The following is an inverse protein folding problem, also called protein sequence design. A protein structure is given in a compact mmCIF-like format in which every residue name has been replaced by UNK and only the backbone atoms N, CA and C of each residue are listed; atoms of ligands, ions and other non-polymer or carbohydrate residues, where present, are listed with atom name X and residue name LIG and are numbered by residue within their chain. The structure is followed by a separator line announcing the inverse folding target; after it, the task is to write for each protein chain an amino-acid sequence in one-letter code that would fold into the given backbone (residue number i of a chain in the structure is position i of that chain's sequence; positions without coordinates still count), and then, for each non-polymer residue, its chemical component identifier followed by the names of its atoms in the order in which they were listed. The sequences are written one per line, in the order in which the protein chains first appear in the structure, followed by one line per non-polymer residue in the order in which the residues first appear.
data_IF_841288760072
#
_entry.id   IF_841288760072
#
_cell.length_a   1.000
_cell.length_b   1.000
_cell.length_c   1.000
_cell.angle_alpha   90.00
_cell.angle_beta   90.00
_cell.angle_gamma   90.00
#
_symmetry.space_group_name_H-M   'P 1'
#
loop_
_entity.id
_entity.type
_entity.pdbx_description
1 polymer ?
#
# COMPACT_ATOMS: atom_id res chain seq x y z
N UNK A 1 17.40 -16.43 32.59
CA UNK A 1 15.96 -16.05 31.82
C UNK A 1 16.67 -15.46 30.65
N UNK A 2 16.08 -15.76 29.40
CA UNK A 2 16.21 -15.08 28.72
C UNK A 2 15.62 -13.63 28.49
N UNK A 3 16.63 -12.54 28.53
CA UNK A 3 16.31 -11.19 27.92
C UNK A 3 15.35 -10.74 26.81
N UNK A 4 14.12 -10.40 26.72
CA UNK A 4 13.50 -10.12 25.56
C UNK A 4 14.17 -8.47 25.23
N UNK A 5 15.28 -8.38 24.82
CA UNK A 5 15.41 -7.11 23.72
C UNK A 5 14.06 -7.12 23.71
N UNK A 6 12.99 -6.01 23.51
CA UNK A 6 12.13 -5.69 22.36
C UNK A 6 12.92 -4.99 21.29
N UNK A 7 12.95 -5.65 20.02
CA UNK A 7 13.92 -4.85 18.75
C UNK A 7 13.25 -3.27 18.42
N UNK A 8 13.50 -2.47 18.77
CA UNK A 8 12.91 -1.42 18.80
C UNK A 8 13.77 -0.58 17.56
N UNK A 9 14.28 -1.39 16.99
CA UNK A 9 15.01 -0.84 15.38
C UNK A 9 13.71 -1.53 14.27
N UNK A 10 12.31 -2.73 14.85
CA UNK A 10 11.57 -2.66 13.91
C UNK A 10 10.41 -1.10 13.83
N UNK A 11 9.87 -0.45 15.62
CA UNK A 11 9.48 0.50 15.86
C UNK A 11 10.06 1.61 15.04
N UNK A 12 11.46 1.91 14.65
CA UNK A 12 12.09 3.27 14.48
C UNK A 12 11.91 3.04 12.92
N UNK A 13 12.20 1.99 11.84
CA UNK A 13 11.57 1.68 10.80
C UNK A 13 9.84 1.98 10.24
N UNK A 14 9.56 1.70 11.06
CA UNK A 14 7.95 1.57 10.65
C UNK A 14 7.79 3.18 11.33
N UNK A 15 7.82 3.99 12.01
CA UNK A 15 7.74 5.68 11.92
C UNK A 15 8.04 6.04 10.91
N UNK A 16 9.28 5.72 10.45
CA UNK A 16 9.86 6.69 8.79
C UNK A 16 8.89 6.71 8.20
N UNK A 17 8.48 4.71 7.75
CA UNK A 17 7.23 4.91 7.05
C UNK A 17 6.49 5.19 6.64
N UNK A 18 5.55 5.82 8.46
CA UNK A 18 4.50 6.34 8.61
C UNK A 18 4.39 7.53 8.25
N UNK A 19 5.33 8.38 8.46
CA UNK A 19 5.84 9.70 7.49
C UNK A 19 5.51 9.84 6.18
N UNK A 20 5.48 8.83 5.13
CA UNK A 20 5.41 9.05 3.60
C UNK A 20 3.61 9.05 3.31
N UNK A 21 2.75 8.26 4.05
CA UNK A 21 1.44 8.70 3.61
C UNK A 21 1.38 8.26 2.57
N UNK A 22 1.88 6.90 1.68
CA UNK A 22 1.68 6.21 0.30
C UNK A 22 2.40 5.26 0.07
N UNK A 23 1.56 4.39 1.02
CA UNK A 23 2.55 3.09 0.69
C UNK A 23 2.49 2.06 -0.37
N UNK A 24 2.69 1.28 -0.70
CA UNK A 24 2.65 0.33 -1.40
C UNK A 24 1.79 -0.92 -1.26
N UNK A 25 0.78 -1.52 -2.07
CA UNK A 25 0.23 -2.12 -1.42
C UNK A 25 0.28 -3.95 -2.33
N UNK A 26 1.18 -3.57 -3.13
CA UNK A 26 1.66 -4.95 -4.30
C UNK A 26 1.95 -5.90 -3.87
N UNK A 27 2.70 -5.89 -1.75
CA UNK A 27 2.81 -7.36 -0.71
C UNK A 27 1.37 -7.97 -0.34
N UNK A 28 0.56 -6.91 -0.69
CA UNK A 28 -1.04 -7.34 0.39
C UNK A 28 -1.56 -8.81 -0.20
N UNK A 29 -1.68 -10.00 0.75
CA UNK A 29 -2.54 -10.84 -0.17
C UNK A 29 -3.76 -10.21 -0.63
N UNK A 30 -4.05 -11.72 -1.88
CA UNK A 30 -5.18 -10.97 -2.85
C UNK A 30 -6.62 -10.75 -2.42
N UNK A 31 -6.72 -11.57 -1.21
CA UNK A 31 -8.03 -11.38 -0.43
C UNK A 31 -8.29 -10.07 0.54
N UNK A 32 -7.23 -9.04 0.43
CA UNK A 32 -7.14 -7.76 0.89
C UNK A 32 -7.50 -6.78 -0.03
N UNK A 33 -6.51 -7.23 -0.77
CA UNK A 33 -6.93 -6.04 -2.52
C UNK A 33 -8.15 -6.61 -3.35
N UNK A 34 -8.91 -7.51 -2.72
CA UNK A 34 -10.37 -8.11 -3.52
C UNK A 34 -11.52 -6.68 -2.06
N UNK A 35 -11.09 -6.85 -0.90
CA UNK A 35 -12.21 -6.55 0.10
C UNK A 35 -11.89 -4.98 -0.15
N UNK A 36 -10.27 -4.47 -0.19
CA UNK A 36 -10.73 -3.23 -0.79
C UNK A 36 -11.35 -2.14 -2.06
N UNK A 37 -11.00 -3.12 -3.08
CA UNK A 37 -11.63 -2.60 -4.33
C UNK A 37 -12.89 -2.91 -3.76
N UNK A 38 -13.62 -3.71 -3.45
CA UNK A 38 -15.05 -3.92 -3.21
C UNK A 38 -15.69 -2.60 -2.18
N UNK A 39 -14.34 -2.08 -1.38
CA UNK A 39 -15.43 -1.27 0.13
C UNK A 39 -14.98 0.66 -1.20
N UNK A 40 -14.58 0.48 -2.45
CA UNK A 40 -13.77 1.72 -2.66
C UNK A 40 -15.20 1.79 -3.34
N UNK A 41 -15.83 0.86 -3.90
CA UNK A 41 -17.40 0.88 -4.44
C UNK A 41 -18.40 1.29 -3.47
N UNK A 42 -18.39 1.69 -2.33
CA UNK A 42 -19.42 2.01 -1.46
C UNK A 42 -19.33 3.34 -0.75
N UNK A 43 -18.12 3.53 -1.30
CA UNK A 43 -18.09 5.25 -0.36
C UNK A 43 -16.47 5.40 -0.06
N UNK A 44 -16.27 6.13 0.79
CA UNK A 44 -14.96 6.73 0.90
C UNK A 44 -14.30 5.45 1.72
N UNK A 45 -13.03 5.04 1.98
CA UNK A 45 -12.66 4.27 3.21
C UNK A 45 -11.50 4.96 3.78
N UNK A 46 -11.63 4.34 5.24
CA UNK A 46 -11.27 4.63 6.28
C UNK A 46 -10.08 3.65 6.65
N UNK A 47 -9.02 3.93 7.25
CA UNK A 47 -7.63 2.72 7.83
C UNK A 47 -7.37 3.66 9.22
N UNK A 48 -7.00 2.18 9.78
CA UNK A 48 -5.72 2.73 11.01
C UNK A 48 -4.29 2.04 9.96
N UNK A 49 -3.65 3.36 10.53
CA UNK A 49 -2.61 3.24 10.00
C UNK A 49 -1.12 3.66 10.79
N UNK A 50 -0.13 2.81 10.84
CA UNK A 50 0.99 3.04 11.79
C UNK A 50 2.27 2.85 10.80
N UNK A 51 1.96 3.40 9.46
CA UNK A 51 3.64 2.71 8.98
C UNK A 51 3.95 1.15 8.37
N UNK A 52 4.04 0.64 8.73
CA UNK A 52 4.42 -1.41 8.72
C UNK A 52 2.31 -1.29 8.61
N UNK A 53 1.69 -1.20 9.29
CA UNK A 53 0.46 -1.84 9.30
C UNK A 53 -0.45 -1.03 9.03
N UNK A 54 -1.73 -1.47 8.13
CA UNK A 54 -2.27 -0.70 7.44
C UNK A 54 -3.84 -1.64 7.61
N UNK A 55 -4.76 -1.19 8.49
CA UNK A 55 -5.85 -2.14 8.95
C UNK A 55 -7.21 -1.08 8.67
N UNK A 56 -8.52 -1.71 7.15
CA UNK A 56 -9.51 -1.40 6.84
C UNK A 56 -10.48 -1.24 8.03
N UNK A 57 -10.89 -0.16 8.20
CA UNK A 57 -12.04 -0.11 9.31
C UNK A 57 -13.65 -0.02 8.64
N UNK A 58 -13.79 -1.56 8.68
CA UNK A 58 -15.14 -1.64 7.50
C UNK A 58 -16.23 -0.96 8.18
N UNK A 59 -16.50 -0.98 9.34
CA UNK A 59 -17.55 -0.10 9.93
C UNK A 59 -17.83 1.35 9.80
N UNK A 60 -16.78 1.77 9.93
CA UNK A 60 -16.55 3.16 9.50
C UNK A 60 -17.27 3.49 7.86
N UNK A 61 -18.31 3.81 8.10
CA UNK A 61 -19.30 4.39 6.55
C UNK A 61 -19.18 6.16 6.46
N UNK A 62 -18.21 6.05 5.16
CA UNK A 62 -18.07 7.50 4.75
C UNK A 62 -18.76 8.01 3.67
N UNK A 63 -18.95 9.24 3.20
CA UNK A 63 -19.78 9.72 2.36
C UNK A 63 -18.48 9.70 0.99
N UNK A 64 -19.01 10.00 0.09
CA UNK A 64 -18.03 9.98 -0.99
C UNK A 64 -17.80 8.95 -1.89
N UNK A 65 -17.37 9.21 -3.28
CA UNK A 65 -16.84 8.42 -4.30
C UNK A 65 -15.78 8.64 -4.59
N UNK A 66 -15.18 7.16 -5.83
CA UNK A 66 -13.64 7.56 -6.37
C UNK A 66 -14.23 7.58 -7.58
N UNK A 67 -13.44 8.99 -7.70
CA UNK A 67 -13.54 9.09 -9.61
C UNK A 67 -12.03 8.62 -10.27
N UNK A 68 -12.37 8.15 -11.11
CA UNK A 68 -11.23 8.04 -12.50
C UNK A 68 -10.89 8.77 -12.69
N UNK A 69 -8.80 8.55 -12.89
CA UNK A 69 -8.37 9.88 -13.68
C UNK A 69 -7.40 8.84 -14.24
N UNK A 70 -7.31 8.92 -15.49
CA UNK A 70 -6.26 8.80 -16.39
C UNK A 70 -5.11 9.30 -16.50
N UNK A 71 -4.27 8.29 -16.25
CA UNK A 71 -2.95 9.69 -16.71
C UNK A 71 -1.95 8.68 -17.62
N UNK A 72 -0.79 9.46 -17.97
CA UNK A 72 0.21 8.51 -18.94
C UNK A 72 0.77 7.66 -17.99
N UNK A 73 0.70 6.48 -19.22
CA UNK A 73 1.05 5.04 -18.73
C UNK A 73 2.57 5.04 -18.05
N UNK A 74 2.74 4.60 -16.94
CA UNK A 74 4.56 4.66 -16.27
C UNK A 74 4.53 2.94 -15.81
N UNK A 75 6.40 3.04 -15.86
CA UNK A 75 6.41 1.21 -15.47
C UNK A 75 7.37 1.99 -14.49
N UNK A 76 7.49 1.50 -13.54
CA UNK A 76 8.66 1.57 -12.46
C UNK A 76 9.02 0.12 -12.12
N UNK A 77 10.03 -0.18 -11.78
CA UNK A 77 10.74 -1.31 -11.23
C UNK A 77 11.93 -0.90 -10.13
N UNK A 78 10.97 -1.83 -9.25
CA UNK A 78 12.12 -1.65 -7.46
C UNK A 78 12.69 -3.23 -6.94
N UNK A 79 14.04 -2.62 -6.85
CA UNK A 79 14.96 -3.80 -6.41
C UNK A 79 15.09 -3.91 -4.84
N UNK A 80 15.20 -4.58 -3.97
CA UNK A 80 15.21 -4.88 -2.43
C UNK A 80 15.97 -6.05 -2.17
N UNK A 81 17.36 -5.52 -1.87
CA UNK A 81 18.58 -6.16 -1.55
C UNK A 81 18.65 -6.50 0.35
N UNK A 82 17.97 -5.81 0.74
CA UNK A 82 18.07 -5.92 2.42
C UNK A 82 16.95 -5.39 2.97
N UNK A 83 17.56 -5.64 4.22
CA UNK A 83 16.04 -5.67 5.08
C UNK A 83 16.02 -4.14 5.25
N UNK A 84 16.26 -3.11 5.41
CA UNK A 84 16.22 -1.58 5.44
C UNK A 84 15.40 -1.17 3.70
N UNK A 85 16.30 -1.75 2.81
CA UNK A 85 15.30 -1.84 1.81
C UNK A 85 13.88 -2.39 1.69
N UNK A 86 13.61 -3.11 2.63
CA UNK A 86 12.73 -4.03 2.35
C UNK A 86 11.85 -2.81 3.25
N UNK A 87 12.10 -2.35 4.45
CA UNK A 87 10.72 -1.87 5.15
C UNK A 87 11.05 -0.50 4.59
N UNK A 88 11.80 0.38 3.30
CA UNK A 88 11.49 1.25 3.08
C UNK A 88 10.82 1.59 1.95
N UNK A 89 10.53 0.39 1.21
CA UNK A 89 9.82 0.33 -0.24
C UNK A 89 8.78 -0.27 0.16
N UNK A 90 8.79 -1.92 0.83
CA UNK A 90 7.29 -2.45 1.69
C UNK A 90 7.09 -2.78 2.52
N UNK A 91 6.83 -1.56 3.22
CA UNK A 91 6.73 -1.48 4.72
C UNK A 91 5.74 -2.60 5.73
N UNK A 92 4.42 -2.29 4.49
CA UNK A 92 3.28 -3.35 4.81
C UNK A 92 2.81 -4.71 4.75
N UNK A 93 4.24 -5.40 3.69
CA UNK A 93 4.58 -6.12 3.89
C UNK A 93 5.72 -6.82 4.46
N UNK A 94 6.76 -6.16 5.33
CA UNK A 94 8.17 -6.26 5.18
C UNK A 94 8.18 -7.32 6.51
N UNK A 95 7.97 -7.54 6.71
CA UNK A 95 7.80 -8.75 8.15
C UNK A 95 7.54 -10.47 7.26
N UNK A 96 6.35 -9.95 6.44
CA UNK A 96 5.87 -11.34 5.58
C UNK A 96 7.28 -11.53 4.78
N UNK A 97 7.79 -10.83 4.09
CA UNK A 97 8.61 -10.85 2.91
C UNK A 97 9.94 -11.20 3.49
N UNK A 98 10.54 -10.75 4.91
CA UNK A 98 11.81 -10.74 5.37
C UNK A 98 12.68 -12.51 5.13
N UNK A 99 11.53 -13.05 5.46
CA UNK A 99 12.21 -14.57 5.26
C UNK A 99 12.32 -15.09 3.84
N UNK A 100 11.70 -14.28 2.63
CA UNK A 100 11.88 -14.41 1.40
C UNK A 100 12.79 -13.71 0.92
N UNK A 101 13.25 -12.62 1.77
CA UNK A 101 14.32 -11.93 0.73
C UNK A 101 15.78 -12.55 1.54
N UNK A 102 15.56 -12.87 2.25
CA UNK A 102 16.93 -13.57 3.12
C UNK A 102 17.61 -15.00 2.63
N UNK A 103 16.10 -15.74 1.40
CA UNK A 103 16.19 -16.80 1.19
C UNK A 103 16.73 -16.90 -0.01
N UNK A 104 15.99 -15.68 -0.95
CA UNK A 104 16.66 -15.57 -2.27
C UNK A 104 17.26 -14.41 -2.88
N UNK A 105 17.88 -13.62 -1.73
CA UNK A 105 18.83 -12.73 -1.94
C UNK A 105 18.51 -11.53 -2.60
N UNK A 106 16.96 -11.61 -3.10
CA UNK A 106 16.36 -9.92 -3.64
C UNK A 106 15.01 -10.39 -3.76
N UNK A 107 14.41 -9.33 -3.67
CA UNK A 107 13.34 -9.35 -4.04
C UNK A 107 12.55 -7.57 -5.66
N UNK A 108 12.06 -7.83 -6.41
CA UNK A 108 11.75 -7.15 -7.34
C UNK A 108 10.36 -7.24 -7.90
N UNK A 109 9.91 -5.59 -7.20
CA UNK A 109 8.58 -4.98 -7.67
C UNK A 109 8.46 -4.55 -9.07
N UNK A 110 7.89 -5.09 -10.15
CA UNK A 110 7.31 -4.36 -11.00
C UNK A 110 5.68 -3.53 -11.75
N UNK A 111 5.98 -2.49 -11.39
CA UNK A 111 4.32 -2.07 -12.01
C UNK A 111 4.02 -1.30 -12.45
N UNK A 112 3.00 -1.32 -13.20
CA UNK A 112 2.76 -0.57 -14.26
C UNK A 112 1.65 0.20 -13.98
N UNK A 113 1.47 1.83 -13.76
CA UNK A 113 0.38 2.17 -13.22
C UNK A 113 -0.36 3.19 -14.71
N UNK A 114 -1.74 2.79 -14.80
CA UNK A 114 -2.12 4.06 -15.97
C UNK A 114 -3.45 4.65 -15.49
N UNK A 115 -3.78 5.29 -14.39
CA UNK A 115 -4.29 6.30 -13.42
C UNK A 115 -4.17 5.94 -12.58
N UNK A 116 -5.01 6.70 -11.51
CA UNK A 116 -5.89 7.10 -10.01
C UNK A 116 -6.99 7.06 -9.88
N UNK A 117 -7.50 6.45 -8.88
CA UNK A 117 -8.93 6.63 -8.21
C UNK A 117 -8.75 7.59 -7.38
N UNK A 118 -8.91 8.82 -7.34
CA UNK A 118 -9.67 10.11 -6.65
C UNK A 118 -10.36 10.07 -6.20
N UNK A 119 -10.81 10.07 -4.36
CA UNK A 119 -11.52 10.74 -3.61
C UNK A 119 -12.58 12.20 -3.63
N UNK A 120 -13.92 11.99 -4.17
CA UNK A 120 -14.98 12.91 -4.03
C UNK A 120 -15.75 13.27 -3.17
N UNK A 121 -16.00 14.03 -2.81
CA UNK A 121 -16.71 14.16 -1.34
C UNK A 121 -15.80 15.20 -0.06
N UNK A 122 -17.31 14.84 1.08
CA UNK A 122 -16.67 15.34 2.24
C UNK A 122 -16.44 14.75 3.33
N UNK A 123 -16.09 12.79 2.98
CA UNK A 123 -15.52 12.28 3.78
C UNK A 123 -14.59 12.71 5.20
N UNK A 124 -13.93 13.08 5.18
CA UNK A 124 -12.92 14.03 6.22
C UNK A 124 -13.67 14.50 7.28
N UNK A 125 -15.40 15.32 6.72
CA UNK A 125 -16.07 15.89 7.74
C UNK A 125 -16.87 14.31 8.42
N UNK A 126 -17.00 13.47 7.61
CA UNK A 126 -17.68 12.40 8.66
C UNK A 126 -17.30 11.73 9.12
N UNK A 127 -15.50 11.66 8.59
CA UNK A 127 -14.59 10.50 10.06
C UNK A 127 -14.42 10.84 11.15
N UNK A 128 -14.86 12.42 11.57
CA UNK A 128 -14.35 12.98 12.65
C UNK A 128 -15.48 12.42 13.73
N UNK A 129 -17.00 12.55 13.46
CA UNK A 129 -18.23 11.68 14.03
C UNK A 129 -18.67 11.13 14.45
N UNK A 130 -18.31 9.83 14.04
CA UNK A 130 -18.75 8.44 14.29
C UNK A 130 -17.96 7.49 15.12
N UNK A 131 -18.41 6.94 15.96
CA UNK A 131 -18.04 6.12 16.97
C UNK A 131 -17.40 4.97 16.15
N UNK A 132 -18.15 4.41 15.41
CA UNK A 132 -17.61 3.85 14.27
C UNK A 132 -16.16 4.14 13.62
N UNK A 133 -16.20 4.93 13.34
CA UNK A 133 -14.40 5.62 13.10
C UNK A 133 -13.67 6.32 14.18
N UNK A 134 -14.04 5.84 15.32
CA UNK A 134 -13.21 6.57 16.60
C UNK A 134 -11.57 5.77 16.13
N UNK A 135 -11.10 4.39 15.79
CA UNK A 135 -10.10 3.91 15.22
C UNK A 135 -9.45 4.10 13.73
N UNK A 136 -9.84 4.77 13.37
CA UNK A 136 -9.47 5.24 11.92
C UNK A 136 -8.46 6.87 11.91
N UNK A 137 -6.98 6.23 11.68
CA UNK A 137 -6.45 7.29 12.15
C UNK A 137 -6.23 8.23 10.52
N UNK A 138 -6.51 7.53 9.46
CA UNK A 138 -6.18 7.93 8.01
C UNK A 138 -7.41 7.79 7.05
N UNK A 139 -7.58 8.82 6.00
CA UNK A 139 -8.51 8.34 4.69
C UNK A 139 -7.46 7.91 3.59
N UNK A 140 -7.99 7.38 3.08
CA UNK A 140 -7.90 6.70 1.38
C UNK A 140 -7.89 7.69 0.67
N UNK A 141 -7.44 8.71 -0.07
CA UNK A 141 -7.64 9.87 -0.61
C UNK A 141 -6.91 9.39 -2.36
N UNK A 142 -6.70 8.72 -2.69
CA UNK A 142 -6.06 8.60 -3.47
C UNK A 142 -5.58 6.79 -3.79
N UNK A 143 -5.85 6.38 -5.09
CA UNK A 143 -5.25 5.09 -5.53
C UNK A 143 -4.40 5.23 -6.52
N UNK A 144 -3.04 4.56 -6.85
CA UNK A 144 -2.77 4.43 -7.93
C UNK A 144 -2.92 2.65 -8.23
N UNK A 145 -3.77 2.77 -9.76
CA UNK A 145 -4.45 2.28 -10.66
C UNK A 145 -3.41 1.15 -11.89
N UNK A 146 -3.67 -0.33 -12.05
CA UNK A 146 -2.26 -0.62 -12.54
C UNK A 146 -2.48 -2.43 -12.75
N UNK A 147 -1.17 -2.98 -12.91
CA UNK A 147 -0.92 -4.00 -12.92
C UNK A 147 0.81 -3.85 -12.50
N UNK A 148 0.66 -5.03 -11.60
CA UNK A 148 2.17 -5.50 -10.65
C UNK A 148 2.25 -6.91 -10.87
N UNK A 149 3.56 -6.96 -10.15
CA UNK A 149 4.38 -8.55 -10.36
C UNK A 149 5.32 -8.16 -9.28
N UNK A 150 5.62 -9.15 -7.97
CA UNK A 150 6.79 -8.99 -7.16
C UNK A 150 6.63 -10.37 -7.61
N UNK A 151 8.24 -10.30 -7.12
CA UNK A 151 9.08 -11.80 -7.93
C UNK A 151 10.54 -12.01 -6.41
N UNK A 152 10.64 -13.20 -6.15
CA UNK A 152 12.01 -13.45 -5.71
C UNK A 152 13.01 -13.77 -6.51
N UNK A 153 14.56 -13.21 -6.17
CA UNK A 153 15.07 -14.11 -6.45
C UNK A 153 15.85 -12.83 -7.93
N UNK A 154 17.24 -13.49 -8.38
CA UNK A 154 18.69 -12.24 -8.71
C UNK A 154 17.56 -11.44 -9.77
N UNK A 155 18.27 -10.55 -10.35
CA UNK A 155 18.15 -9.58 -11.07
C UNK A 155 18.31 -9.88 -12.56
N UNK A 156 17.70 -10.65 -12.98
CA UNK A 156 17.89 -10.78 -14.90
C UNK A 156 17.24 -9.51 -15.18
N UNK A 157 18.39 -8.46 -15.96
CA UNK A 157 17.97 -7.66 -17.08
C UNK A 157 16.31 -8.04 -17.69
N UNK A 158 15.60 -7.19 -17.19
CA UNK A 158 14.47 -7.38 -17.94
C UNK A 158 14.65 -6.52 -19.32
N UNK A 159 14.81 -7.12 -20.45
CA UNK A 159 15.09 -5.81 -21.82
C UNK A 159 13.54 -6.74 -22.04
N UNK A 160 12.97 -4.80 -22.20
CA UNK A 160 11.61 -4.97 -22.78
C UNK A 160 11.46 -6.01 -24.33
N UNK A 161 10.57 -7.39 -23.48
CA UNK A 161 10.40 -8.39 -24.84
C UNK A 161 9.55 -10.02 -24.16
N UNK A 162 8.54 -9.91 -24.87
CA UNK A 162 7.59 -10.89 -24.73
C UNK A 162 8.80 -12.42 -24.67
N UNK A 163 9.47 -12.56 -23.80
CA UNK A 163 9.77 -13.88 -23.72
C UNK A 163 8.75 -15.15 -23.15
N UNK A 164 7.68 -15.76 -24.27
CA UNK A 164 7.14 -16.76 -23.81
C UNK A 164 8.60 -17.85 -23.64
N UNK A 165 8.32 -18.95 -22.63
CA UNK A 165 9.29 -20.15 -22.27
C UNK A 165 10.51 -20.84 -23.38
N UNK A 166 11.35 -20.56 -23.19
CA UNK A 166 12.14 -21.35 -24.07
C UNK A 166 13.42 -22.03 -22.67
N UNK A 167 13.41 -23.38 -22.81
CA UNK A 167 14.09 -24.18 -22.10
C UNK A 167 15.51 -24.56 -22.68
N UNK A 168 16.86 -23.62 -22.31
CA UNK A 168 18.20 -24.06 -22.51
C UNK A 168 18.78 -24.89 -21.64
N UNK A 169 18.82 -25.98 -22.08
CA UNK A 169 19.82 -26.84 -21.04
C UNK A 169 21.26 -26.38 -21.09
N UNK A 170 21.92 -25.73 -20.06
CA UNK A 170 23.31 -25.29 -19.96
C UNK A 170 23.34 -24.95 -18.85
N UNK A 171 24.57 -25.77 -17.98
CA UNK A 171 24.55 -25.91 -16.54
C UNK A 171 25.18 -24.49 -16.40
N UNK A 172 24.38 -23.63 -15.39
CA UNK A 172 24.78 -22.10 -14.57
C UNK A 172 23.35 -22.77 -13.60
N UNK A 173 23.91 -22.05 -12.27
CA UNK A 173 22.87 -22.19 -11.22
C UNK A 173 22.04 -21.18 -11.73
N UNK A 174 20.73 -21.23 -12.79
CA UNK A 174 19.56 -20.88 -12.84
C UNK A 174 18.77 -20.12 -11.47
N UNK A 175 19.34 -19.07 -10.83
CA UNK A 175 18.85 -18.70 -9.86
C UNK A 175 17.01 -18.63 -10.31
N UNK A 176 16.29 -19.52 -9.49
CA UNK A 176 15.15 -19.50 -9.74
C UNK A 176 14.28 -18.47 -9.38
N UNK A 177 13.03 -17.77 -10.09
CA UNK A 177 12.73 -16.59 -9.79
C UNK A 177 11.27 -17.31 -9.87
N UNK A 178 10.71 -16.74 -8.44
CA UNK A 178 9.29 -17.14 -7.98
C UNK A 178 8.70 -15.83 -8.06
N UNK A 179 7.50 -15.75 -8.75
CA UNK A 179 6.48 -15.04 -8.40
C UNK A 179 6.11 -15.24 -6.94
N UNK A 180 5.74 -13.70 -6.25
CA UNK A 180 5.25 -14.45 -4.98
C UNK A 180 3.78 -13.48 -5.06
N UNK A 181 3.59 -12.62 -5.62
CA UNK A 181 2.49 -11.85 -6.40
C UNK A 181 2.50 -11.24 -7.41
N UNK A 182 1.16 -11.44 -7.98
CA UNK A 182 0.70 -10.59 -9.45
C UNK A 182 -0.56 -9.86 -9.36
N UNK A 183 -1.08 -9.11 -10.23
CA UNK A 183 -2.48 -8.84 -9.95
C UNK A 183 -2.10 -8.08 -11.59
N UNK A 184 -3.32 -8.07 -12.17
CA UNK A 184 -3.52 -7.14 -13.80
C UNK A 184 -2.52 -8.06 -14.53
N UNK A 185 -2.99 -7.43 -15.72
CA UNK A 185 -1.70 -7.34 -17.33
C UNK A 185 -1.50 -5.84 -17.64
N UNK A 186 -0.15 -5.96 -17.83
CA UNK A 186 0.55 -4.90 -18.07
C UNK A 186 0.13 -3.98 -19.25
N UNK A 187 -0.24 -5.35 -20.36
CA UNK A 187 -0.12 -4.62 -21.34
C UNK A 187 -1.84 -4.17 -21.54
N UNK A 188 -2.44 -5.26 -21.08
CA UNK A 188 -3.99 -4.35 -20.71
C UNK A 188 -3.49 -3.24 -20.32
N UNK A 189 -3.20 -2.74 -19.49
CA UNK A 189 -2.76 -1.12 -18.90
C UNK A 189 -3.06 0.26 -20.07
N UNK A 190 -2.49 -0.32 -21.59
CA UNK A 190 -2.72 0.70 -22.42
C UNK A 190 -3.81 0.84 -22.63
N UNK A 191 -4.34 -0.09 -22.66
CA UNK A 191 -6.49 -0.23 -23.32
C UNK A 191 -7.12 0.80 -22.28
N UNK A 192 -6.65 1.11 -21.24
CA UNK A 192 -7.41 2.39 -20.46
C UNK A 192 -7.59 3.42 -21.28
N UNK A 193 -9.05 3.62 -20.62
CA UNK A 193 -9.99 5.37 -21.26
C UNK A 193 -10.04 6.34 -20.30
N UNK A 194 -10.19 7.59 -20.61
CA UNK A 194 -10.35 8.18 -19.97
C UNK A 194 -11.58 8.14 -18.91
N UNK A 195 -12.52 7.30 -19.30
CA UNK A 195 -13.91 7.42 -18.53
C UNK A 195 -13.73 5.57 -17.36
N UNK A 196 -12.74 5.03 -17.82
CA UNK A 196 -12.53 3.91 -17.02
C UNK A 196 -10.64 3.11 -17.15
N UNK A 197 -10.96 1.61 -16.31
CA UNK A 197 -9.64 1.85 -16.45
C UNK A 197 -10.11 0.33 -17.13
N UNK A 198 -9.07 -0.18 -17.65
CA UNK A 198 -9.02 -1.44 -17.92
C UNK A 198 -9.54 -3.01 -17.47
N UNK A 199 -10.30 -3.35 -17.53
CA UNK A 199 -10.72 -4.79 -16.46
C UNK A 199 -9.48 -5.40 -16.03
N UNK A 200 -8.45 -6.17 -16.92
CA UNK A 200 -7.03 -6.51 -16.29
C UNK A 200 -6.08 -5.40 -15.63
N UNK A 201 -6.31 -4.39 -15.76
CA UNK A 201 -5.77 -3.35 -15.40
C UNK A 201 -6.50 -2.42 -14.03
N UNK A 202 -6.66 -2.84 -13.35
CA UNK A 202 -7.44 -2.16 -12.41
C UNK A 202 -7.04 -2.51 -10.64
N UNK A 203 -5.87 -2.90 -10.51
CA UNK A 203 -5.24 -3.66 -9.65
C UNK A 203 -4.50 -2.73 -8.65
N UNK A 204 -5.02 -2.52 -7.32
CA UNK A 204 -4.42 -1.26 -6.03
C UNK A 204 -2.81 -1.47 -5.93
N UNK A 205 -2.11 -0.40 -6.75
CA UNK A 205 -0.81 -0.74 -7.02
C UNK A 205 -0.65 0.10 -5.56
N UNK A 206 -0.69 1.24 -5.23
CA UNK A 206 -0.18 2.34 -4.25
C UNK A 206 -1.66 3.05 -3.63
N UNK A 207 -1.75 3.49 -2.16
CA UNK A 207 -2.51 4.05 -1.48
C UNK A 207 -1.64 5.54 -1.16
N UNK A 208 -2.59 6.60 -1.29
CA UNK A 208 -2.36 8.14 -0.56
C UNK A 208 -3.28 8.63 0.56
N UNK A 209 -3.11 8.39 1.46
CA UNK A 209 -3.78 8.43 2.61
C UNK A 209 -3.22 9.77 3.33
N UNK A 210 -4.35 10.10 4.07
CA UNK A 210 -4.45 11.85 4.33
C UNK A 210 -4.85 11.36 5.97
N UNK A 211 -4.12 12.09 7.02
CA UNK A 211 -4.07 12.03 7.93
C UNK A 211 -5.88 12.70 8.68
N UNK A 212 -6.76 11.84 9.37
CA UNK A 212 -8.20 12.57 9.86
C UNK A 212 -7.58 13.02 11.11
N UNK A 213 -7.64 14.60 11.10
CA UNK A 213 -7.74 15.74 12.18
C UNK A 213 -8.80 16.13 13.02
N UNK A 214 -8.67 15.06 14.22
CA UNK A 214 -9.87 15.38 15.36
C UNK A 214 -9.17 16.60 15.77
N UNK A 215 -10.49 17.61 15.69
CA UNK A 215 -10.54 18.98 16.39
C UNK A 215 -10.38 18.16 18.06
N UNK A 216 -9.22 17.93 19.39
CA UNK A 216 -9.94 18.06 20.30
C UNK A 216 -10.79 18.98 21.04
N UNK A 217 -11.59 18.98 21.75
CA UNK A 217 -12.40 19.88 21.82
C UNK A 217 -11.48 20.94 22.91
N UNK A 218 -11.70 21.89 23.42
CA UNK A 218 -10.49 22.76 23.97
C UNK A 218 -11.28 22.73 25.53
N UNK A 219 -12.02 22.06 26.28
CA UNK A 219 -12.68 22.28 27.05
C UNK A 219 -12.06 21.65 28.45
N UNK A 220 -10.71 21.21 28.63
CA UNK A 220 -9.87 21.46 29.59
C UNK A 220 -9.07 22.97 30.28
N UNK A 221 -9.70 23.75 30.14
CA UNK A 221 -9.22 24.86 31.28
C UNK A 221 -10.44 24.61 32.00
N UNK A 222 -9.88 23.83 33.40
CA UNK A 222 -10.84 24.50 34.38
C UNK A 222 -10.36 25.71 34.97
N UNK A 223 -11.12 26.70 35.55
CA UNK A 223 -10.60 27.96 36.04
C UNK A 223 -9.72 27.69 37.21
N UNK A 224 -8.36 27.87 37.19
CA UNK A 224 -7.70 27.70 38.35
C UNK A 224 -8.85 28.61 39.66
N UNK A 225 -8.38 27.51 41.23
CA UNK A 225 -8.70 28.22 42.09
C UNK A 225 -8.70 29.83 42.59
N UNK A 226 -9.32 30.43 42.52
CA UNK A 226 -9.43 32.02 43.18
C UNK A 226 -8.59 32.02 44.52
N UNK A 227 -6.91 31.84 44.62
CA UNK A 227 -6.38 32.42 45.92
C UNK A 227 -6.71 33.67 46.26
N UNK A 228 -8.06 34.25 46.68
CA UNK A 228 -8.29 34.96 47.55
C UNK A 228 -9.24 34.67 48.38
N UNK A 229 -8.26 34.51 49.90
CA UNK A 229 -8.74 34.29 51.09
C UNK A 229 -7.60 34.56 52.53
#
# INVERSE_FOLDING_TARGET
MPNGGHDTSHLAKCSVAASREQPLVTEWPASYKARLEALLQGGAVAVEYSGCDLKIIDRCRLSGSYAWKKTTLSTDTTDIQDEDDLYAKLPLGAAALSGQLKTSGSLHVQTTVSGQLQLVGKAAEDATSGAECSRATHLVTALSIGAFKLVAGGAAKVSGGAEYGGMSAGGSSAQTRSVLRAAGDAVSCERATKEEPSPECRSPIQIFLTPIRRSVPLNILSPLPDERG
#
